data_IF_042535619069
#
_entry.id   IF_042535619069
#
_cell.length_a   1.000
_cell.length_b   1.000
_cell.length_c   1.000
_cell.angle_alpha   90.00
_cell.angle_beta   90.00
_cell.angle_gamma   90.00
#
_symmetry.space_group_name_H-M   'P 1'
#
loop_
_entity.id
_entity.type
_entity.pdbx_description
1 polymer ?
#
# COMPACT_ATOMS: atom_id res chain seq x y z
N UNK A 1 -52.95 1.91 57.90
CA UNK A 1 -53.07 0.96 57.24
C UNK A 1 -53.56 0.76 55.51
N UNK A 2 -53.62 0.96 54.18
CA UNK A 2 -54.58 0.70 52.98
C UNK A 2 -53.94 -0.21 52.05
N UNK A 3 -53.88 -1.32 52.04
CA UNK A 3 -53.39 -2.43 51.30
C UNK A 3 -54.37 -1.86 49.98
N UNK A 4 -53.68 -1.33 48.92
CA UNK A 4 -53.75 -1.50 47.54
C UNK A 4 -54.12 -2.91 47.13
N UNK A 5 -55.09 -3.52 46.58
CA UNK A 5 -55.38 -5.07 45.74
C UNK A 5 -54.08 -4.74 44.69
N UNK A 6 -53.77 -6.30 44.91
CA UNK A 6 -52.57 -6.76 44.24
C UNK A 6 -53.41 -7.33 42.93
N UNK A 7 -53.97 -6.24 41.96
CA UNK A 7 -54.56 -6.74 40.51
C UNK A 7 -53.58 -7.41 39.48
N UNK A 8 -54.30 -8.87 40.01
CA UNK A 8 -53.24 -9.96 38.83
C UNK A 8 -53.73 -9.53 37.20
N UNK A 9 -52.15 -9.48 36.61
CA UNK A 9 -52.44 -8.51 35.09
C UNK A 9 -53.51 -9.81 34.17
N UNK A 10 -54.45 -8.81 33.51
CA UNK A 10 -55.06 -9.79 32.63
C UNK A 10 -54.46 -10.54 31.65
N UNK A 11 -54.61 -11.84 31.01
CA UNK A 11 -54.68 -12.87 30.12
C UNK A 11 -53.58 -11.61 29.01
N UNK A 12 -54.50 -11.42 28.62
CA UNK A 12 -54.17 -10.14 27.48
C UNK A 12 -53.15 -9.38 27.69
N UNK A 13 -52.73 -9.03 28.30
CA UNK A 13 -51.33 -8.08 29.41
C UNK A 13 -50.22 -9.26 29.43
N UNK A 14 -50.31 -10.55 29.61
CA UNK A 14 -49.40 -11.51 29.99
C UNK A 14 -48.82 -12.04 28.45
N UNK A 15 -49.86 -12.17 27.31
CA UNK A 15 -49.41 -12.41 26.59
C UNK A 15 -49.25 -11.49 25.46
N UNK A 16 -49.26 -10.13 25.84
CA UNK A 16 -48.77 -9.05 25.13
C UNK A 16 -47.10 -8.80 25.85
N UNK A 17 -46.67 -9.25 27.30
CA UNK A 17 -45.74 -8.81 27.79
C UNK A 17 -44.92 -10.08 26.92
N UNK A 18 -45.49 -11.74 27.16
CA UNK A 18 -44.64 -12.89 27.00
C UNK A 18 -44.45 -12.18 25.38
N UNK A 19 -45.29 -11.41 24.37
CA UNK A 19 -44.94 -11.15 22.90
C UNK A 19 -43.74 -10.06 22.67
N UNK A 20 -43.92 -9.33 23.58
CA UNK A 20 -43.05 -8.35 23.85
C UNK A 20 -41.39 -9.01 23.70
N UNK A 21 -41.49 -9.92 25.20
CA UNK A 21 -40.42 -10.48 25.49
C UNK A 21 -39.58 -11.48 24.35
N UNK A 22 -40.35 -11.88 23.46
CA UNK A 22 -40.60 -12.83 22.17
C UNK A 22 -39.75 -11.64 21.04
N UNK A 23 -39.68 -10.47 20.87
CA UNK A 23 -39.78 -9.74 19.96
C UNK A 23 -37.74 -9.36 20.03
N UNK A 24 -36.96 -9.88 19.44
CA UNK A 24 -35.53 -9.30 19.24
C UNK A 24 -35.30 -7.94 19.39
N UNK A 25 -34.72 -7.50 20.30
CA UNK A 25 -34.29 -5.85 20.18
C UNK A 25 -33.57 -5.24 19.57
N UNK A 26 -32.76 -6.12 18.51
CA UNK A 26 -32.32 -6.25 16.92
C UNK A 26 -33.40 -6.06 16.00
N UNK A 27 -33.28 -4.91 15.23
CA UNK A 27 -33.85 -5.23 13.76
C UNK A 27 -33.91 -5.63 12.99
N UNK A 28 -32.20 -6.45 12.89
CA UNK A 28 -31.94 -7.21 11.60
C UNK A 28 -31.62 -8.42 11.99
N UNK A 29 -31.63 -8.85 13.06
CA UNK A 29 -30.76 -10.45 13.77
C UNK A 29 -31.65 -10.78 14.40
N UNK A 30 -31.97 -12.29 13.92
CA UNK A 30 -32.98 -13.64 14.53
C UNK A 30 -32.73 -13.60 16.37
N UNK A 31 -34.07 -14.09 16.73
CA UNK A 31 -33.55 -14.61 18.17
C UNK A 31 -32.19 -15.25 18.61
N UNK A 32 -31.93 -16.14 17.90
CA UNK A 32 -31.34 -17.17 17.59
C UNK A 32 -29.93 -16.39 17.91
N UNK A 33 -29.10 -14.93 17.56
CA UNK A 33 -28.27 -14.30 17.44
C UNK A 33 -28.28 -13.47 18.51
N UNK A 34 -29.28 -13.08 18.80
CA UNK A 34 -29.66 -12.23 20.00
C UNK A 34 -28.91 -12.54 21.25
N UNK A 35 -28.63 -13.70 21.45
CA UNK A 35 -28.18 -14.66 23.03
C UNK A 35 -26.83 -13.75 23.20
N UNK A 36 -26.42 -13.96 24.58
CA UNK A 36 -25.39 -12.72 25.31
C UNK A 36 -24.52 -14.06 24.87
N UNK A 37 -24.29 -14.79 24.89
CA UNK A 37 -22.82 -15.94 24.29
C UNK A 37 -22.29 -15.36 22.66
N UNK A 38 -23.08 -15.02 21.66
CA UNK A 38 -22.87 -15.09 20.31
C UNK A 38 -22.20 -12.94 20.37
N UNK A 39 -22.85 -12.13 21.28
CA UNK A 39 -22.49 -10.87 21.35
C UNK A 39 -21.35 -10.61 22.00
N UNK A 40 -20.92 -11.72 23.32
CA UNK A 40 -19.74 -11.82 24.21
C UNK A 40 -18.56 -12.34 23.05
N UNK A 41 -18.68 -13.38 22.17
CA UNK A 41 -18.10 -13.62 21.20
C UNK A 41 -17.75 -12.27 19.93
N UNK A 42 -18.44 -11.96 19.16
CA UNK A 42 -18.44 -10.78 18.32
C UNK A 42 -17.76 -9.69 18.93
N UNK A 43 -17.92 -9.09 20.44
CA UNK A 43 -16.93 -8.38 20.95
C UNK A 43 -15.91 -8.16 20.81
N UNK A 44 -15.79 -9.91 21.73
CA UNK A 44 -14.47 -10.50 21.51
C UNK A 44 -13.28 -10.38 20.43
N UNK A 45 -13.88 -11.31 19.28
CA UNK A 45 -13.90 -11.35 17.50
C UNK A 45 -13.19 -9.94 17.05
N UNK A 46 -14.45 -8.49 16.94
CA UNK A 46 -13.86 -7.59 16.91
C UNK A 46 -13.25 -6.90 17.44
N UNK A 47 -12.38 -7.11 18.94
CA UNK A 47 -11.86 -6.48 19.35
C UNK A 47 -9.93 -7.02 19.18
N UNK A 48 -10.20 -8.27 18.63
CA UNK A 48 -8.71 -9.16 18.84
C UNK A 48 -8.59 -8.58 17.17
N UNK A 49 -9.84 -8.40 16.36
CA UNK A 49 -9.51 -8.34 14.74
C UNK A 49 -8.91 -6.79 15.23
N UNK A 50 -9.58 -5.90 15.58
CA UNK A 50 -9.32 -4.34 15.76
C UNK A 50 -7.79 -4.07 16.19
N UNK A 51 -7.22 -5.15 17.22
CA UNK A 51 -5.64 -4.93 17.18
C UNK A 51 -5.25 -5.64 16.15
N UNK A 52 -5.03 -6.83 15.69
CA UNK A 52 -4.35 -6.72 14.64
C UNK A 52 -4.62 -6.00 13.23
N UNK A 53 -5.80 -5.69 12.83
CA UNK A 53 -6.08 -4.26 11.91
C UNK A 53 -5.37 -3.31 12.36
N UNK A 54 -5.30 -2.79 13.29
CA UNK A 54 -4.82 -1.60 14.02
C UNK A 54 -3.63 -1.08 13.84
N UNK A 55 -2.67 -2.58 13.97
CA UNK A 55 -1.01 -2.78 13.87
C UNK A 55 -0.41 -2.24 12.75
N UNK A 56 -1.42 -3.81 11.89
CA UNK A 56 -1.09 -3.02 10.40
C UNK A 56 -1.44 -2.04 9.84
N UNK A 57 -2.63 -1.33 9.59
CA UNK A 57 -3.47 -0.24 9.60
C UNK A 57 -2.93 1.10 9.69
N UNK A 58 -1.98 1.04 11.30
CA UNK A 58 -0.26 2.08 11.15
C UNK A 58 0.40 1.63 10.52
N UNK A 59 0.81 0.66 10.20
CA UNK A 59 1.78 0.67 8.78
C UNK A 59 1.51 1.03 7.60
N UNK A 60 0.17 0.77 7.17
CA UNK A 60 -0.21 0.88 6.20
C UNK A 60 -0.64 2.35 5.99
N UNK A 61 -1.34 2.97 6.96
CA UNK A 61 -1.53 4.29 6.96
C UNK A 61 -0.04 5.39 6.85
N UNK A 62 0.71 5.15 7.42
CA UNK A 62 1.87 5.88 8.06
C UNK A 62 2.74 5.79 6.32
N UNK A 63 2.71 4.68 5.46
CA UNK A 63 3.51 4.67 4.46
C UNK A 63 2.38 4.92 3.16
N UNK A 64 1.02 5.02 3.36
CA UNK A 64 -0.02 5.71 2.61
C UNK A 64 0.10 7.53 2.55
N UNK A 65 0.33 7.98 3.39
CA UNK A 65 0.78 9.29 4.10
C UNK A 65 1.93 9.02 3.32
N UNK A 66 3.05 8.82 3.53
CA UNK A 66 4.57 8.92 2.80
C UNK A 66 4.37 9.05 1.30
N UNK A 67 3.39 7.78 1.33
CA UNK A 67 3.55 7.85 -0.39
C UNK A 67 2.81 8.98 -1.37
N UNK A 68 1.75 9.40 -0.65
CA UNK A 68 0.80 10.43 -1.34
C UNK A 68 1.72 11.85 -0.96
N UNK A 69 2.73 12.34 -0.26
CA UNK A 69 2.84 13.33 0.18
C UNK A 69 4.77 13.70 -0.51
N UNK A 70 4.95 12.28 -1.18
CA UNK A 70 6.29 11.92 -1.83
C UNK A 70 6.97 13.28 -2.81
N UNK A 71 6.22 13.80 -3.37
CA UNK A 71 6.38 15.08 -3.83
C UNK A 71 6.45 16.15 -3.73
N UNK A 72 5.29 16.42 -2.21
CA UNK A 72 4.59 17.87 -1.93
C UNK A 72 5.72 18.37 -0.93
N UNK A 73 5.68 17.18 0.23
CA UNK A 73 6.53 17.43 1.05
C UNK A 73 8.34 17.26 0.40
N UNK A 74 8.63 16.97 -0.81
CA UNK A 74 9.94 16.84 -1.07
C UNK A 74 10.75 16.02 0.03
N UNK A 75 10.31 14.88 0.36
CA UNK A 75 10.81 13.82 1.30
C UNK A 75 12.05 13.22 0.33
N UNK A 76 13.25 14.08 0.37
CA UNK A 76 14.66 13.31 0.08
C UNK A 76 14.46 11.90 0.62
N UNK A 77 14.24 11.27 1.58
CA UNK A 77 14.17 10.09 1.70
C UNK A 77 13.12 9.27 0.77
N UNK A 78 12.51 9.82 -0.20
CA UNK A 78 11.39 8.92 -0.98
C UNK A 78 12.53 8.89 -2.06
N UNK A 79 12.97 9.75 -2.69
CA UNK A 79 14.14 9.55 -3.76
C UNK A 79 15.55 8.34 -4.08
N UNK A 80 15.35 7.40 -4.75
CA UNK A 80 16.02 6.35 -4.24
C UNK A 80 17.79 7.46 -4.58
N UNK A 81 18.02 7.06 -3.77
CA UNK A 81 19.88 7.69 -3.46
C UNK A 81 20.52 7.03 -4.91
N UNK A 82 20.84 8.45 -5.50
CA UNK A 82 21.27 8.07 -6.62
C UNK A 82 22.64 9.02 -6.88
N UNK A 83 24.10 8.05 -6.68
CA UNK A 83 24.68 8.85 -5.82
C UNK A 83 25.79 8.43 -8.08
N UNK A 84 25.98 9.70 -8.50
CA UNK A 84 27.02 9.76 -9.65
C UNK A 84 28.39 9.73 -9.56
N UNK A 85 28.94 8.60 -10.17
CA UNK A 85 31.01 8.84 -9.98
C UNK A 85 31.04 9.06 -11.52
N UNK A 86 31.89 9.82 -11.44
CA UNK A 86 32.54 9.19 -13.23
C UNK A 86 33.78 8.47 -12.75
N UNK A 87 33.90 7.46 -13.52
CA UNK A 87 35.17 6.24 -13.23
C UNK A 87 36.13 6.48 -14.39
N UNK A 88 37.52 7.01 -13.89
CA UNK A 88 38.02 7.14 -15.05
C UNK A 88 39.09 5.39 -15.54
N UNK A 89 38.76 5.33 -17.15
CA UNK A 89 38.91 4.62 -17.80
C UNK A 89 40.30 4.07 -17.79
N UNK A 90 40.55 2.77 -18.25
CA UNK A 90 42.16 2.51 -18.16
C UNK A 90 42.55 3.04 -19.37
N UNK A 91 44.11 2.86 -19.84
CA UNK A 91 44.86 3.69 -20.71
C UNK A 91 44.00 2.45 -22.35
N UNK A 92 43.77 1.22 -22.28
CA UNK A 92 43.76 0.66 -23.79
C UNK A 92 42.05 0.66 -23.83
N UNK A 93 41.91 0.94 -24.85
CA UNK A 93 40.31 0.55 -25.79
C UNK A 93 40.05 -0.49 -25.78
N UNK A 94 38.49 -0.73 -24.84
CA UNK A 94 37.94 -1.82 -25.37
C UNK A 94 37.15 -2.06 -26.39
N UNK A 95 37.29 -3.68 -26.47
CA UNK A 95 36.69 -4.08 -28.26
C UNK A 95 35.48 -4.07 -28.30
N UNK A 96 34.40 -4.26 -26.82
CA UNK A 96 33.33 -4.14 -27.29
C UNK A 96 32.26 -3.91 -25.85
N UNK A 97 30.94 -3.55 -26.15
CA UNK A 97 30.59 -3.43 -25.05
C UNK A 97 30.44 -4.41 -23.78
N UNK A 98 30.45 -5.57 -23.95
CA UNK A 98 30.68 -7.15 -23.09
C UNK A 98 31.91 -7.20 -22.41
N UNK A 99 33.24 -6.10 -23.23
CA UNK A 99 34.44 -6.50 -22.62
C UNK A 99 34.44 -4.79 -21.35
N UNK A 100 33.92 -4.45 -21.68
CA UNK A 100 33.38 -2.77 -21.13
C UNK A 100 32.81 -3.58 -19.63
N UNK A 101 32.13 -4.09 -20.03
CA UNK A 101 30.88 -4.41 -18.89
C UNK A 101 31.65 -5.70 -17.68
N UNK A 102 32.84 -6.29 -18.68
CA UNK A 102 34.00 -7.00 -17.73
C UNK A 102 34.38 -6.18 -17.05
N UNK A 103 34.71 -5.22 -17.61
CA UNK A 103 36.03 -4.26 -17.03
C UNK A 103 35.19 -3.73 -15.87
N UNK A 104 33.98 -3.36 -16.00
CA UNK A 104 33.34 -2.44 -14.62
C UNK A 104 32.47 -3.26 -14.10
N UNK A 105 32.59 -4.57 -14.13
CA UNK A 105 32.27 -5.29 -13.17
C UNK A 105 33.12 -5.41 -12.02
N UNK A 106 34.25 -5.92 -12.55
CA UNK A 106 35.20 -5.98 -11.65
C UNK A 106 35.78 -4.68 -10.94
N UNK A 107 36.03 -3.69 -11.33
CA UNK A 107 35.87 -2.38 -10.83
C UNK A 107 34.80 -1.57 -9.52
N UNK A 108 33.73 -2.69 -10.12
CA UNK A 108 32.77 -2.43 -8.75
C UNK A 108 32.65 -3.33 -7.91
N UNK A 109 33.46 -4.48 -8.00
CA UNK A 109 33.60 -5.52 -7.27
C UNK A 109 31.95 -6.05 -7.30
N UNK A 110 31.67 -6.29 -8.33
CA UNK A 110 30.01 -7.09 -8.35
C UNK A 110 30.09 -8.54 -8.36
N UNK A 111 29.17 -9.22 -7.48
CA UNK A 111 29.03 -10.65 -7.76
C UNK A 111 28.39 -11.53 -9.24
N UNK A 112 28.63 -12.11 -9.46
CA UNK A 112 28.34 -12.36 -11.25
C UNK A 112 26.97 -12.81 -11.07
N UNK A 113 25.97 -12.14 -11.19
CA UNK A 113 24.85 -12.84 -11.82
C UNK A 113 23.56 -11.86 -12.63
N UNK A 114 24.14 -10.86 -12.83
CA UNK A 114 23.02 -9.69 -13.96
C UNK A 114 23.32 -8.62 -14.35
N UNK A 115 24.06 -8.96 -15.40
CA UNK A 115 24.46 -7.31 -16.20
C UNK A 115 23.46 -7.26 -17.63
N UNK A 116 23.02 -6.26 -18.03
CA UNK A 116 22.39 -6.10 -19.81
C UNK A 116 23.23 -4.79 -20.24
N UNK A 117 24.24 -5.02 -21.07
CA UNK A 117 25.03 -4.44 -22.10
C UNK A 117 24.48 -4.49 -23.48
N UNK A 118 24.66 -2.91 -23.76
CA UNK A 118 23.62 -2.66 -24.91
C UNK A 118 24.61 -1.78 -25.58
N UNK A 119 24.82 -1.70 -26.82
CA UNK A 119 25.60 -0.57 -27.58
C UNK A 119 24.74 -0.30 -28.41
N UNK A 120 24.29 1.15 -28.25
CA UNK A 120 23.73 1.81 -29.50
C UNK A 120 24.75 2.45 -30.72
N UNK A 121 24.38 2.25 -32.00
CA UNK A 121 25.80 2.67 -33.03
C UNK A 121 25.38 4.32 -33.13
N UNK A 122 26.40 4.83 -33.68
CA UNK A 122 26.67 6.27 -34.48
C UNK A 122 25.42 6.74 -34.22
N UNK A 123 24.89 7.44 -34.73
CA UNK A 123 23.81 8.57 -35.15
C UNK A 123 23.88 9.91 -34.98
N UNK A 124 23.61 10.21 -36.47
CA UNK A 124 23.16 11.40 -36.74
C UNK A 124 22.14 12.45 -36.11
N UNK A 125 22.59 13.42 -34.88
CA UNK A 125 20.94 14.18 -34.71
C UNK A 125 21.31 15.78 -35.12
N UNK A 126 20.65 15.74 -35.10
CA UNK A 126 20.49 17.73 -35.59
C UNK A 126 20.68 18.59 -33.93
N UNK A 127 21.44 18.82 -34.05
CA UNK A 127 21.49 20.24 -33.02
C UNK A 127 21.78 21.34 -33.36
N UNK A 128 20.90 22.40 -32.70
CA UNK A 128 21.08 23.64 -32.78
C UNK A 128 20.86 23.93 -34.49
N UNK A 129 20.40 23.63 -35.09
CA UNK A 129 20.16 23.16 -37.01
C UNK A 129 21.26 22.41 -37.58
N UNK A 130 22.47 22.57 -36.97
CA UNK A 130 24.13 21.51 -37.42
C UNK A 130 23.55 20.14 -37.13
N UNK A 131 23.66 19.65 -37.96
CA UNK A 131 24.22 17.66 -38.37
C UNK A 131 25.07 17.65 -37.20
N UNK A 132 25.12 16.70 -36.50
CA UNK A 132 26.34 16.48 -35.33
C UNK A 132 26.25 14.76 -35.49
N UNK A 133 27.52 14.21 -35.53
CA UNK A 133 27.75 13.10 -35.41
C UNK A 133 27.74 12.25 -33.95
N UNK A 134 26.67 12.12 -33.44
CA UNK A 134 26.83 11.45 -31.82
C UNK A 134 27.69 10.02 -32.50
N UNK A 135 29.05 9.96 -31.42
CA UNK A 135 29.31 8.72 -30.99
C UNK A 135 28.77 7.83 -30.34
N UNK A 136 29.30 5.94 -30.74
CA UNK A 136 28.71 5.18 -30.32
C UNK A 136 28.56 4.81 -28.55
N UNK A 137 27.39 4.38 -28.06
CA UNK A 137 27.04 4.89 -26.66
C UNK A 137 26.81 3.21 -26.25
N UNK A 138 27.77 3.17 -25.09
CA UNK A 138 27.50 2.12 -24.17
C UNK A 138 26.84 2.24 -22.91
N UNK A 139 25.73 1.20 -23.26
CA UNK A 139 24.87 0.97 -21.72
C UNK A 139 25.02 -0.16 -20.97
N UNK A 140 25.39 -0.07 -19.76
CA UNK A 140 25.64 -1.17 -18.59
C UNK A 140 24.85 -1.18 -17.57
N UNK A 141 24.02 -2.08 -17.60
CA UNK A 141 23.23 -2.20 -16.50
C UNK A 141 23.56 -3.39 -15.82
N UNK A 142 23.81 -3.57 -13.78
CA UNK A 142 23.82 -4.42 -13.33
C UNK A 142 22.99 -3.83 -11.81
N UNK A 143 22.60 -5.43 -11.32
CA UNK A 143 21.32 -5.40 -10.29
C UNK A 143 21.81 -6.74 -9.65
N UNK A 144 21.69 -6.52 -8.22
CA UNK A 144 21.57 -7.10 -7.10
C UNK A 144 21.00 -6.87 -6.08
N UNK A 145 20.57 -7.34 -4.74
CA UNK A 145 19.58 -7.56 -3.99
C UNK A 145 19.56 -6.49 -3.61
N UNK A 146 20.57 -5.81 -3.51
CA UNK A 146 20.45 -4.33 -2.42
C UNK A 146 20.93 -3.20 -3.06
N UNK A 147 21.41 -2.93 -4.33
CA UNK A 147 21.63 -1.98 -5.08
C UNK A 147 22.03 -2.40 -6.59
N UNK A 148 21.15 -1.37 -7.45
CA UNK A 148 21.29 -1.83 -9.13
C UNK A 148 22.57 -0.84 -9.28
N UNK A 149 23.08 -0.55 -10.64
CA UNK A 149 23.92 0.19 -11.33
C UNK A 149 23.78 -0.04 -12.55
N UNK A 150 24.23 1.53 -13.02
CA UNK A 150 23.58 1.70 -14.83
C UNK A 150 25.20 3.01 -14.92
N UNK A 151 25.87 2.42 -15.91
CA UNK A 151 27.13 2.76 -16.76
C UNK A 151 26.71 3.34 -18.00
N UNK A 152 26.90 4.40 -18.53
CA UNK A 152 27.32 5.10 -19.75
C UNK A 152 28.51 5.49 -20.17
N UNK A 153 28.92 4.68 -21.18
CA UNK A 153 30.15 5.43 -22.03
C UNK A 153 29.85 5.41 -23.29
N UNK A 154 30.78 7.07 -23.60
CA UNK A 154 30.57 7.77 -25.17
C UNK A 154 31.65 7.04 -25.45
N UNK A 155 31.77 6.68 -26.44
CA UNK A 155 33.22 5.54 -27.00
C UNK A 155 34.42 6.86 -27.70
N UNK A 156 35.64 7.09 -27.22
CA UNK A 156 36.13 8.10 -27.27
C UNK A 156 35.92 9.04 -25.80
N UNK A 157 35.83 9.16 -24.84
CA UNK A 157 35.40 10.01 -23.60
C UNK A 157 36.67 9.08 -22.70
N UNK A 158 37.63 9.86 -21.55
CA UNK A 158 38.28 9.13 -20.70
C UNK A 158 37.67 8.59 -19.19
N UNK A 159 36.32 9.28 -19.67
CA UNK A 159 35.81 8.29 -18.27
C UNK A 159 34.80 7.68 -18.54
N UNK A 160 34.22 6.87 -17.58
CA UNK A 160 32.41 6.36 -17.70
C UNK A 160 31.62 7.33 -16.68
N UNK A 161 30.42 7.14 -16.96
CA UNK A 161 29.38 7.95 -15.62
C UNK A 161 28.65 6.46 -15.41
N UNK A 162 28.90 6.57 -14.12
CA UNK A 162 27.64 4.86 -13.12
C UNK A 162 27.36 5.78 -12.55
N UNK A 163 26.08 5.50 -12.46
CA UNK A 163 24.69 6.31 -11.76
C UNK A 163 24.56 4.76 -10.74
N UNK A 164 24.91 4.93 -9.77
CA UNK A 164 24.71 4.17 -8.29
C UNK A 164 23.22 4.13 -8.12
N UNK A 165 21.99 3.56 -7.63
CA UNK A 165 20.88 3.38 -7.28
C UNK A 165 20.86 2.37 -5.81
N UNK A 166 21.05 3.16 -4.86
CA UNK A 166 20.65 2.44 -3.37
C UNK A 166 19.33 1.73 -3.31
N UNK A 167 18.76 1.23 -2.93
CA UNK A 167 17.63 0.90 -2.62
C UNK A 167 17.25 1.37 -0.70
N UNK A 168 16.63 2.49 -0.72
CA UNK A 168 16.15 3.25 -0.01
C UNK A 168 15.40 2.71 0.84
N UNK A 169 15.36 2.56 2.45
CA UNK A 169 13.87 1.97 3.07
C UNK A 169 12.73 2.51 2.76
N UNK A 170 12.39 3.98 2.33
CA UNK A 170 11.46 4.40 1.90
C UNK A 170 10.72 3.63 0.50
N UNK A 171 11.70 3.41 -0.50
CA UNK A 171 11.36 3.13 -1.53
C UNK A 171 11.37 1.47 -1.36
N UNK A 172 11.97 0.79 -0.27
CA UNK A 172 11.11 -0.50 0.17
C UNK A 172 9.76 -0.65 0.48
N UNK A 173 9.26 0.47 1.60
CA UNK A 173 8.05 0.78 2.12
C UNK A 173 6.88 0.91 1.30
N UNK A 174 7.15 1.95 -0.04
CA UNK A 174 6.83 2.00 -0.88
C UNK A 174 6.04 1.09 -1.69
N UNK A 175 7.52 -0.03 -2.43
CA UNK A 175 7.03 -1.37 -2.55
C UNK A 175 6.05 -2.20 -2.22
N UNK A 176 6.02 -2.55 -0.85
CA UNK A 176 5.49 -2.82 0.37
C UNK A 176 4.25 -2.70 0.03
N UNK A 177 4.02 -1.18 0.03
CA UNK A 177 2.60 -0.33 0.29
C UNK A 177 1.83 -0.61 -1.03
N UNK A 178 2.48 -0.26 -1.94
CA UNK A 178 2.06 -0.94 -3.45
C UNK A 178 1.86 -2.10 -3.94
N UNK A 179 2.34 -3.28 -2.73
CA UNK A 179 2.36 -4.53 -3.33
C UNK A 179 2.75 -4.46 -4.68
N UNK A 180 3.93 -4.03 -5.41
CA UNK A 180 5.18 -3.84 -6.67
C UNK A 180 6.35 -5.04 -6.32
N UNK A 181 6.07 -5.83 -6.95
CA UNK A 181 7.30 -6.44 -6.85
C UNK A 181 7.31 -7.72 -5.38
N UNK A 182 6.04 -7.92 -5.23
CA UNK A 182 6.20 -9.02 -3.48
C UNK A 182 5.73 -10.38 -3.98
N UNK A 183 6.14 -11.28 -3.18
CA UNK A 183 5.75 -12.47 -3.72
C UNK A 183 4.21 -13.07 -3.32
N UNK A 184 3.90 -14.28 -2.96
CA UNK A 184 2.37 -14.64 -2.26
C UNK A 184 2.39 -14.26 -0.75
N UNK A 185 3.49 -14.39 0.10
CA UNK A 185 3.56 -14.38 1.50
C UNK A 185 2.88 -13.09 1.52
N UNK A 186 3.24 -11.78 1.15
CA UNK A 186 2.97 -10.45 1.52
C UNK A 186 1.56 -10.18 0.83
N UNK A 187 0.92 -10.74 -0.42
CA UNK A 187 -0.60 -10.63 -0.81
C UNK A 187 -1.52 -11.45 0.16
N UNK A 188 -0.92 -12.61 0.50
CA UNK A 188 -1.55 -13.17 1.89
C UNK A 188 -2.12 -12.37 3.30
N UNK A 189 -0.63 -11.95 3.42
CA UNK A 189 -0.69 -10.91 4.50
C UNK A 189 -1.61 -10.03 4.51
N UNK A 190 -1.76 -8.64 3.30
CA UNK A 190 -2.15 -7.69 3.01
C UNK A 190 -3.77 -8.51 2.71
N UNK A 191 -4.06 -9.80 2.32
CA UNK A 191 -5.58 -10.04 2.16
C UNK A 191 -6.02 -10.48 3.68
N UNK A 192 -5.63 -11.10 4.84
CA UNK A 192 -5.93 -10.90 6.03
C UNK A 192 -5.84 -9.60 6.81
N UNK A 193 -5.59 -8.20 6.52
CA UNK A 193 -5.38 -7.18 6.63
C UNK A 193 -7.31 -6.56 6.45
N UNK A 194 -7.26 -6.67 4.36
CA UNK A 194 -8.45 -6.41 4.03
C UNK A 194 -9.63 -7.32 4.40
N UNK A 195 -9.14 -8.45 4.62
CA UNK A 195 -10.81 -9.20 5.73
C UNK A 195 -10.84 -8.90 7.03
N UNK A 196 -9.95 -8.78 7.62
CA UNK A 196 -9.87 -7.92 8.98
C UNK A 196 -10.96 -6.56 9.08
N UNK A 197 -10.19 -5.48 8.00
CA UNK A 197 -11.42 -4.31 7.96
C UNK A 197 -13.14 -4.36 7.57
N UNK A 198 -12.89 -5.33 6.84
CA UNK A 198 -14.02 -6.11 6.11
C UNK A 198 -15.07 -6.63 7.76
N UNK A 199 -14.60 -7.57 8.86
CA UNK A 199 -14.87 -7.83 9.38
C UNK A 199 -15.20 -7.06 10.94
N UNK A 200 -14.38 -5.56 10.62
CA UNK A 200 -14.49 -4.62 11.69
C UNK A 200 -15.39 -4.04 11.36
N UNK A 201 -15.94 -3.71 9.85
CA UNK A 201 -16.89 -2.54 9.45
C UNK A 201 -18.14 -3.11 9.65
N UNK A 202 -18.55 -4.62 9.33
CA UNK A 202 -19.40 -5.53 9.61
C UNK A 202 -19.76 -5.44 11.34
N UNK A 203 -18.77 -6.05 11.97
CA UNK A 203 -19.12 -6.23 13.32
C UNK A 203 -18.97 -4.71 13.75
N UNK A 204 -18.59 -3.89 13.74
CA UNK A 204 -18.60 -2.39 13.71
C UNK A 204 -20.27 -1.79 14.00
N UNK A 205 -21.02 -2.15 12.53
CA UNK A 205 -22.62 -1.80 12.11
C UNK A 205 -23.07 -2.72 13.50
N UNK A 206 -23.02 -3.87 13.42
CA UNK A 206 -23.79 -4.80 13.93
C UNK A 206 -24.01 -4.41 15.68
N UNK A 207 -22.06 -4.30 16.33
CA UNK A 207 -22.49 -3.47 17.51
C UNK A 207 -23.00 -2.23 17.92
N UNK A 208 -22.92 -1.46 16.96
CA UNK A 208 -23.47 0.27 16.94
C UNK A 208 -25.25 0.06 16.85
N UNK A 209 -25.94 -0.69 16.15
CA UNK A 209 -27.26 -0.86 16.21
C UNK A 209 -27.97 -1.42 17.64
N UNK A 210 -27.41 -1.91 18.76
CA UNK A 210 -26.98 -1.82 20.05
C UNK A 210 -26.97 -0.86 21.14
N UNK A 211 -26.15 -0.03 20.92
CA UNK A 211 -25.27 1.01 21.58
C UNK A 211 -26.29 2.44 21.41
N UNK A 212 -25.52 2.84 20.29
CA UNK A 212 -26.21 4.41 21.05
C UNK A 212 -26.56 5.46 19.45
N UNK A 213 -27.30 5.06 18.73
CA UNK A 213 -28.07 6.11 17.37
C UNK A 213 -29.00 6.32 17.07
N UNK A 214 -29.70 7.73 16.75
CA UNK A 214 -30.64 7.59 15.86
C UNK A 214 -30.92 7.20 14.29
N UNK A 215 -31.43 6.88 14.15
CA UNK A 215 -30.97 5.85 12.73
C UNK A 215 -31.19 6.94 11.41
N UNK A 216 -31.55 8.18 11.68
CA UNK A 216 -31.46 8.83 10.82
C UNK A 216 -29.76 9.48 10.82
N UNK A 217 -29.04 9.37 11.99
CA UNK A 217 -27.58 10.01 11.87
C UNK A 217 -26.58 9.28 10.88
N UNK A 218 -27.25 7.19 11.14
CA UNK A 218 -26.42 6.32 10.16
C UNK A 218 -27.17 6.34 8.35
N UNK A 219 -28.21 6.66 8.17
CA UNK A 219 -28.28 7.37 6.76
C UNK A 219 -27.62 8.42 6.19
N UNK A 220 -27.61 9.43 7.14
CA UNK A 220 -26.91 10.43 6.76
C UNK A 220 -25.68 10.54 5.96
N UNK A 221 -25.15 9.22 6.86
CA UNK A 221 -23.34 9.20 6.94
C UNK A 221 -23.21 8.12 5.78
N UNK A 222 -23.96 7.10 5.62
CA UNK A 222 -23.92 6.35 4.42
C UNK A 222 -24.07 7.55 2.88
N UNK A 223 -25.31 8.11 3.41
CA UNK A 223 -25.48 9.09 1.69
C UNK A 223 -24.62 9.66 1.46
N UNK A 224 -24.52 10.72 2.74
CA UNK A 224 -23.27 12.08 2.77
C UNK A 224 -22.45 11.47 2.47
N UNK A 225 -21.05 10.17 2.66
CA UNK A 225 -20.63 9.52 1.88
C UNK A 225 -20.06 9.33 0.76
N UNK A 226 -21.58 8.63 0.55
CA UNK A 226 -21.41 8.44 -0.88
C UNK A 226 -21.93 9.12 -1.95
N UNK A 227 -22.33 10.56 -1.80
CA UNK A 227 -22.89 11.58 -1.96
C UNK A 227 -21.03 12.30 -2.28
N UNK A 228 -20.57 12.34 -1.51
CA UNK A 228 -19.19 13.18 -1.52
C UNK A 228 -18.81 12.59 -2.42
N UNK A 229 -18.24 11.49 -2.62
CA UNK A 229 -17.25 10.35 -3.08
C UNK A 229 -17.80 10.49 -4.85
N UNK A 230 -19.26 10.61 -4.97
CA UNK A 230 -19.54 10.81 -6.28
C UNK A 230 -19.25 12.18 -6.94
N UNK A 231 -19.65 13.46 -5.83
CA UNK A 231 -19.07 14.49 -6.60
C UNK A 231 -17.41 14.39 -6.98
N UNK A 232 -16.58 14.05 -5.99
CA UNK A 232 -15.58 14.01 -6.50
C UNK A 232 -15.07 13.42 -7.21
N UNK A 233 -15.55 11.68 -7.65
CA UNK A 233 -15.31 11.47 -9.07
C UNK A 233 -15.29 12.15 -9.73
N UNK A 234 -17.19 13.07 -9.86
CA UNK A 234 -17.88 13.44 -11.18
C UNK A 234 -16.84 15.19 -11.56
N UNK A 235 -16.32 15.25 -10.17
CA UNK A 235 -14.98 16.67 -10.43
C UNK A 235 -13.77 16.70 -11.14
N UNK A 236 -13.71 15.11 -10.86
CA UNK A 236 -12.34 14.58 -11.66
C UNK A 236 -12.33 14.15 -13.51
N UNK A 237 -13.49 14.38 -13.92
CA UNK A 237 -13.82 13.72 -14.97
C UNK A 237 -14.29 15.59 -15.80
#
# INVERSE_FOLDING_TARGET
MSNAPDSVPDEKTIKKLKKQRRRSPYAFLPLSWSRGAFLKWLRRTHAWLGLWGATLGILFGVTGILLNHRGTLKINAAKTEQTRRELSLPDYKFENVEAFAAWLQAELELDKKWSRARSQEPREISWGGKSVTQPERWSVSFSNPKRSYSAEYWVGNAYTTVRQFDRNIFAFLNRLHMSSGMGVAWILLADTIAGSLIILALSGILLWTRLHGPRLLAAGLIFGSLTLAIVFVWRAF
#
